data_IF_304602184028
#
_entry.id   IF_304602184028
#
_cell.length_a   1.000
_cell.length_b   1.000
_cell.length_c   1.000
_cell.angle_alpha   90.00
_cell.angle_beta   90.00
_cell.angle_gamma   90.00
#
_symmetry.space_group_name_H-M   'P 1'
#
loop_
_entity.id
_entity.type
_entity.pdbx_description
1 polymer ?
#
# COMPACT_ATOMS: atom_id res chain seq x y z
N UNK A 1 33.05 -49.25 -28.77
CA UNK A 1 31.53 -48.66 -27.45
C UNK A 1 31.09 -47.92 -28.01
N UNK A 2 29.86 -49.15 -28.48
CA UNK A 2 28.54 -48.56 -26.87
C UNK A 2 27.61 -47.23 -26.64
N UNK A 3 27.04 -46.90 -27.82
CA UNK A 3 25.47 -46.65 -27.18
C UNK A 3 25.70 -45.21 -26.27
N UNK A 4 25.40 -43.80 -26.47
CA UNK A 4 24.26 -43.49 -25.47
C UNK A 4 23.58 -42.02 -26.13
N UNK A 5 22.58 -42.83 -26.72
CA UNK A 5 21.36 -41.41 -26.68
C UNK A 5 21.67 -40.54 -25.81
N UNK A 6 21.61 -39.17 -26.39
CA UNK A 6 21.07 -38.09 -25.43
C UNK A 6 20.23 -37.31 -26.37
N UNK A 7 19.21 -37.05 -26.40
CA UNK A 7 18.59 -36.34 -27.27
C UNK A 7 17.98 -35.19 -26.25
N UNK A 8 18.81 -34.27 -26.46
CA UNK A 8 18.63 -33.15 -25.99
C UNK A 8 17.22 -32.16 -26.19
N UNK A 9 16.27 -32.61 -25.53
CA UNK A 9 14.95 -32.13 -25.18
C UNK A 9 14.60 -30.52 -25.57
N UNK A 10 13.91 -30.31 -26.78
CA UNK A 10 13.52 -28.87 -27.21
C UNK A 10 12.80 -28.12 -25.45
N UNK A 11 13.31 -27.57 -25.25
CA UNK A 11 12.84 -26.56 -24.22
C UNK A 11 12.75 -25.14 -24.84
N UNK A 12 10.85 -25.82 -25.70
CA UNK A 12 9.98 -24.32 -26.03
C UNK A 12 9.64 -23.98 -24.46
N UNK A 13 10.13 -22.90 -24.24
CA UNK A 13 9.12 -22.63 -22.66
C UNK A 13 10.04 -20.97 -21.91
N UNK A 14 9.56 -20.47 -21.83
CA UNK A 14 9.65 -18.69 -20.93
C UNK A 14 10.96 -17.76 -21.64
N UNK A 15 10.14 -17.15 -22.73
CA UNK A 15 10.91 -16.13 -23.19
C UNK A 15 9.95 -14.62 -23.58
N UNK A 16 8.94 -14.51 -22.84
CA UNK A 16 8.10 -13.27 -23.36
C UNK A 16 8.74 -12.28 -22.29
N UNK A 17 10.11 -11.68 -23.22
CA UNK A 17 10.45 -10.18 -23.03
C UNK A 17 9.57 -9.29 -22.95
N UNK A 18 8.48 -8.91 -21.83
CA UNK A 18 8.15 -7.66 -21.73
C UNK A 18 9.52 -6.36 -21.72
N UNK A 19 9.53 -6.09 -23.42
CA UNK A 19 10.32 -5.15 -23.55
C UNK A 19 9.60 -3.85 -22.91
N UNK A 20 10.18 -3.43 -21.97
CA UNK A 20 9.61 -1.78 -21.03
C UNK A 20 10.54 -0.99 -21.95
N UNK A 21 9.74 -0.12 -22.90
CA UNK A 21 10.11 0.95 -23.90
C UNK A 21 9.51 2.27 -23.01
N UNK A 22 10.70 2.37 -22.20
CA UNK A 22 10.16 4.42 -21.73
C UNK A 22 10.93 4.87 -22.44
N UNK A 23 10.51 5.28 -23.81
CA UNK A 23 10.74 6.63 -24.43
C UNK A 23 10.50 7.76 -23.28
N UNK A 24 11.45 8.42 -23.16
CA UNK A 24 11.74 10.05 -22.30
C UNK A 24 11.01 10.70 -23.10
N UNK A 25 9.62 11.41 -23.11
CA UNK A 25 8.97 12.24 -23.17
C UNK A 25 8.07 12.91 -22.55
N UNK A 26 8.00 13.27 -21.30
CA UNK A 26 7.55 14.11 -20.56
C UNK A 26 6.73 15.51 -21.11
N UNK A 27 5.59 16.15 -20.82
CA UNK A 27 4.49 15.91 -20.01
C UNK A 27 3.37 16.28 -19.99
N UNK A 28 2.71 14.77 -19.74
CA UNK A 28 1.36 14.22 -19.89
C UNK A 28 1.00 13.15 -19.21
N UNK A 29 0.24 13.99 -17.86
CA UNK A 29 -0.25 12.96 -17.00
C UNK A 29 -0.33 11.36 -17.24
N UNK A 30 0.67 11.06 -16.73
CA UNK A 30 0.90 9.10 -16.80
C UNK A 30 -0.08 8.84 -15.72
N UNK A 31 -1.73 8.48 -16.31
CA UNK A 31 -2.69 7.38 -15.89
C UNK A 31 -1.99 5.95 -16.43
N UNK A 32 -0.76 6.03 -16.10
CA UNK A 32 -0.71 4.38 -15.87
C UNK A 32 -1.46 3.48 -14.62
N UNK A 33 -2.07 3.23 -15.25
CA UNK A 33 -3.03 1.89 -14.82
C UNK A 33 -2.16 0.95 -13.82
N UNK A 34 -1.76 1.10 -13.02
CA UNK A 34 -1.22 0.16 -12.27
C UNK A 34 -1.90 -0.74 -11.55
N UNK A 35 -2.67 -1.72 -11.64
CA UNK A 35 -3.51 -2.53 -11.53
C UNK A 35 -4.38 -1.71 -9.93
N UNK A 36 -5.60 -1.48 -9.53
CA UNK A 36 -5.57 -0.66 -8.61
C UNK A 36 -5.35 -1.33 -6.99
N UNK A 37 -4.24 -1.18 -6.50
CA UNK A 37 -3.86 -1.08 -5.06
C UNK A 37 -4.45 -0.34 -4.41
N UNK A 38 -4.58 0.55 -5.25
CA UNK A 38 -5.27 1.86 -4.35
C UNK A 38 -7.03 0.90 -3.99
N UNK A 39 -7.68 0.21 -3.20
CA UNK A 39 -8.73 0.33 -2.50
C UNK A 39 -8.95 1.76 -1.68
N UNK A 40 -8.07 2.51 -1.18
CA UNK A 40 -7.26 3.49 -0.48
C UNK A 40 -7.32 4.67 -0.93
N UNK A 41 -8.49 5.54 -1.22
CA UNK A 41 -8.90 6.59 -1.67
C UNK A 41 -7.94 7.75 -0.56
N UNK A 42 -7.48 8.28 -0.91
CA UNK A 42 -7.02 9.82 0.21
C UNK A 42 -8.06 10.71 0.28
N UNK A 43 -8.21 11.15 1.70
CA UNK A 43 -9.34 11.90 2.28
C UNK A 43 -7.95 12.71 2.87
N UNK A 44 -9.18 14.20 3.47
CA UNK A 44 -8.59 14.89 4.58
C UNK A 44 -8.48 13.98 6.14
N UNK A 45 -8.29 14.66 6.87
CA UNK A 45 -8.15 14.31 8.31
C UNK A 45 -9.47 15.04 9.07
N UNK A 46 -10.44 15.91 8.56
CA UNK A 46 -11.78 16.25 8.97
C UNK A 46 -13.05 15.32 8.79
N UNK A 47 -12.42 14.64 7.80
CA UNK A 47 -13.49 13.83 7.06
C UNK A 47 -13.60 12.49 8.08
N UNK A 48 -12.22 12.10 8.83
CA UNK A 48 -12.22 11.47 9.50
C UNK A 48 -13.37 11.45 10.20
N UNK A 49 -14.03 9.95 10.85
CA UNK A 49 -14.94 9.60 11.96
C UNK A 49 -14.66 10.02 13.18
N UNK A 50 -15.21 10.95 14.15
CA UNK A 50 -14.32 11.42 15.99
C UNK A 50 -14.29 10.05 16.60
N UNK A 51 -14.84 9.13 16.17
CA UNK A 51 -14.62 7.05 16.78
C UNK A 51 -12.94 7.33 16.36
N UNK A 52 -12.64 8.00 14.94
CA UNK A 52 -11.27 6.98 14.49
C UNK A 52 -10.56 7.87 14.96
N UNK A 53 -10.20 9.40 15.31
CA UNK A 53 -9.50 10.55 15.96
C UNK A 53 -9.19 10.16 17.21
N UNK A 54 -10.68 9.46 18.33
CA UNK A 54 -10.27 9.33 19.58
C UNK A 54 -9.67 8.35 19.67
N UNK A 55 -9.75 7.37 18.54
CA UNK A 55 -8.70 5.88 18.59
C UNK A 55 -7.15 6.02 18.91
N UNK A 56 -7.03 6.87 17.31
CA UNK A 56 -5.83 7.58 17.37
C UNK A 56 -5.16 8.25 18.19
N UNK A 57 -5.64 9.00 19.57
CA UNK A 57 -5.30 10.01 20.20
C UNK A 57 -5.14 8.96 21.32
N UNK A 58 -5.74 8.03 21.66
CA UNK A 58 -5.52 7.20 22.86
C UNK A 58 -4.66 6.33 22.64
N UNK A 59 -4.49 5.86 21.17
CA UNK A 59 -3.32 4.77 20.87
C UNK A 59 -2.06 5.52 20.24
N UNK A 60 -1.67 6.98 20.16
CA UNK A 60 -0.05 7.86 19.81
C UNK A 60 -0.85 8.75 20.00
N UNK A 61 -1.09 8.98 21.11
CA UNK A 61 -0.75 10.78 21.56
C UNK A 61 0.67 11.29 21.62
N UNK A 62 0.05 12.79 20.51
CA UNK A 62 1.50 13.34 19.79
C UNK A 62 1.59 12.79 19.08
N UNK A 63 1.61 12.49 18.45
CA UNK A 63 1.51 11.88 16.45
C UNK A 63 1.04 12.87 15.64
N UNK A 64 1.72 13.22 13.93
CA UNK A 64 1.15 13.58 13.42
C UNK A 64 0.31 13.20 12.63
N UNK A 65 -0.63 13.18 11.75
CA UNK A 65 -1.38 13.15 10.99
C UNK A 65 -0.89 13.71 9.69
N UNK A 66 0.25 12.99 8.90
CA UNK A 66 0.44 13.16 7.37
C UNK A 66 -0.43 13.07 6.20
N UNK A 67 -1.03 11.30 6.62
CA UNK A 67 -2.10 11.50 5.14
C UNK A 67 -3.00 10.28 6.02
N UNK A 68 -4.12 10.27 5.07
CA UNK A 68 -5.63 9.50 5.52
C UNK A 68 -5.54 9.21 4.27
N UNK A 69 -6.18 7.70 4.95
CA UNK A 69 -6.84 7.31 3.08
C UNK A 69 -8.29 6.63 3.74
N UNK A 70 -8.92 6.07 3.04
CA UNK A 70 -10.39 5.29 3.03
C UNK A 70 -10.63 4.36 2.08
N UNK A 71 -10.86 3.02 2.92
CA UNK A 71 -11.12 2.16 1.83
C UNK A 71 -12.68 1.12 2.19
N UNK A 72 -13.52 1.22 1.29
CA UNK A 72 -14.82 0.17 1.37
C UNK A 72 -14.28 -1.13 1.40
N UNK A 73 -14.63 -1.72 2.44
CA UNK A 73 -14.40 -2.91 2.48
C UNK A 73 -15.42 -4.21 2.67
N UNK A 74 -15.11 -5.33 2.57
CA UNK A 74 -16.57 -6.63 2.90
C UNK A 74 -16.97 -5.91 4.38
N UNK A 75 -16.03 -6.01 5.28
CA UNK A 75 -16.49 -5.93 6.86
C UNK A 75 -16.79 -4.31 7.30
N UNK A 76 -16.72 -3.35 6.00
CA UNK A 76 -17.32 -1.88 6.53
C UNK A 76 -16.02 -0.99 5.88
N UNK A 77 -16.09 0.55 6.32
CA UNK A 77 -15.20 1.37 5.50
C UNK A 77 -13.87 0.93 6.72
N UNK A 78 -12.73 1.05 6.20
CA UNK A 78 -11.45 1.08 7.02
C UNK A 78 -10.87 2.56 6.61
N UNK A 79 -9.97 2.86 7.49
CA UNK A 79 -9.10 3.79 7.46
C UNK A 79 -8.22 3.58 7.93
N UNK A 80 -6.66 4.22 6.39
CA UNK A 80 -5.42 3.94 6.72
C UNK A 80 -4.94 5.05 7.01
N UNK A 81 -4.24 5.73 8.16
CA UNK A 81 -3.39 6.76 8.46
C UNK A 81 -2.19 6.55 8.76
N UNK A 82 -1.22 7.25 8.21
CA UNK A 82 -0.09 7.22 7.86
C UNK A 82 0.45 8.54 9.04
N UNK A 83 0.90 7.93 10.23
CA UNK A 83 1.45 8.53 11.32
C UNK A 83 2.89 9.13 11.49
N UNK A 84 3.12 10.47 11.48
CA UNK A 84 4.35 10.94 12.09
C UNK A 84 4.59 10.23 13.26
N UNK A 85 5.74 10.04 13.66
CA UNK A 85 5.92 10.17 15.22
C UNK A 85 7.73 10.24 15.15
N UNK A 86 8.26 11.24 15.89
CA UNK A 86 9.03 11.99 16.85
C UNK A 86 9.88 11.42 17.49
N UNK A 87 10.37 10.77 17.52
CA UNK A 87 11.13 9.92 18.35
C UNK A 87 12.51 10.66 19.46
N UNK A 88 12.76 10.21 20.66
CA UNK A 88 13.75 11.13 21.60
C UNK A 88 14.88 11.73 20.45
N UNK A 89 15.52 10.59 20.00
CA UNK A 89 16.90 11.08 18.85
C UNK A 89 16.49 12.21 18.10
N UNK A 90 15.09 12.51 17.41
CA UNK A 90 15.13 13.50 16.59
C UNK A 90 15.02 12.88 15.07
N UNK A 91 14.77 11.75 15.32
CA UNK A 91 14.01 11.05 14.11
C UNK A 91 12.63 10.45 14.15
N UNK A 92 12.29 11.05 12.65
CA UNK A 92 10.68 11.18 12.44
C UNK A 92 10.62 9.69 11.84
N UNK A 93 9.54 8.70 12.20
CA UNK A 93 9.04 7.85 11.65
C UNK A 93 7.69 7.46 11.26
N UNK A 94 7.51 7.23 9.98
CA UNK A 94 6.45 7.03 9.92
C UNK A 94 5.81 5.97 10.34
N UNK A 95 4.58 5.74 10.63
CA UNK A 95 3.49 4.60 11.08
C UNK A 95 2.27 4.66 10.38
N UNK A 96 1.99 3.64 10.06
CA UNK A 96 0.24 3.27 9.16
C UNK A 96 -0.14 2.92 10.25
N UNK A 97 -1.17 2.73 10.33
CA UNK A 97 -1.86 2.37 10.86
C UNK A 97 -3.46 2.06 10.51
N UNK A 98 -3.87 1.10 10.73
CA UNK A 98 -5.89 0.67 10.06
C UNK A 98 -6.60 0.96 11.19
N UNK A 99 -7.58 1.39 10.89
CA UNK A 99 -8.76 1.60 11.58
C UNK A 99 -10.33 1.64 11.00
N UNK A 100 -11.09 0.86 11.89
CA UNK A 100 -12.26 1.06 11.17
C UNK A 100 -13.16 1.85 11.17
N UNK A 101 -14.22 2.11 10.86
CA UNK A 101 -15.02 3.15 11.34
C UNK A 101 -15.63 3.22 12.70
N UNK A 102 -15.49 2.31 13.14
CA UNK A 102 -15.87 1.99 14.67
C UNK A 102 -14.74 2.31 15.42
N UNK A 103 -13.82 2.92 15.12
CA UNK A 103 -12.17 3.13 16.06
C UNK A 103 -11.78 2.29 16.78
N UNK A 104 -11.89 1.20 15.81
CA UNK A 104 -11.24 -0.50 16.17
C UNK A 104 -9.92 -0.31 15.31
N UNK A 105 -8.64 -0.68 15.97
CA UNK A 105 -7.66 -1.35 15.02
C UNK A 105 -7.43 -2.22 14.46
N UNK A 106 -7.16 -2.21 13.11
CA UNK A 106 -7.69 -3.86 12.70
C UNK A 106 -6.02 -4.05 11.30
N UNK A 107 -5.70 -5.54 11.81
CA UNK A 107 -4.53 -5.71 10.83
C UNK A 107 -4.83 -5.52 9.96
N UNK A 108 -3.48 -5.32 9.07
CA UNK A 108 -3.34 -4.95 7.19
C UNK A 108 -3.95 -5.91 6.34
N UNK A 109 -3.75 -6.92 6.92
CA UNK A 109 -4.24 -8.29 6.38
C UNK A 109 -6.10 -8.35 6.93
N UNK A 110 -6.65 -7.41 7.54
CA UNK A 110 -8.19 -7.02 7.71
C UNK A 110 -8.47 -5.92 6.99
N UNK A 111 -7.39 -5.39 6.90
CA UNK A 111 -7.98 -3.52 6.45
C UNK A 111 -7.79 -3.67 4.79
#
# INVERSE_FOLDING_TARGET
>A
MKKVLVALAMIMGLGTTAMFAQTFETPSTEQTSQVPQDEFVKMDVKDLPQAVIEALAKKRAGAGIKEVFVADKETGKVYKIVLIVTKEDRNTIEETVFINEKGEFIEEQDA
#
